data_IF_972884239993
#
_entry.id   IF_972884239993
#
_cell.length_a   1.000
_cell.length_b   1.000
_cell.length_c   1.000
_cell.angle_alpha   90.00
_cell.angle_beta   90.00
_cell.angle_gamma   90.00
#
_symmetry.space_group_name_H-M   'P 1'
#
loop_
_entity.id
_entity.type
_entity.pdbx_description
1 polymer ?
#
# COMPACT_ATOMS: atom_id res chain seq x y z
N UNK A 1 -24.73 18.10 -12.00
CA UNK A 1 -24.17 17.04 -10.97
C UNK A 1 -25.62 16.46 -10.60
N UNK A 2 -26.60 16.90 -10.38
CA UNK A 2 -28.30 16.90 -9.31
C UNK A 2 -28.35 15.18 -10.24
N UNK A 3 -29.09 15.52 -11.31
CA UNK A 3 -28.90 14.38 -11.62
C UNK A 3 -28.51 12.51 -12.21
N UNK A 4 -27.00 13.46 -11.99
CA UNK A 4 -26.13 11.99 -12.01
C UNK A 4 -25.85 11.83 -10.56
N UNK A 5 -25.67 12.72 -9.64
CA UNK A 5 -26.26 12.10 -8.00
C UNK A 5 -27.62 11.28 -7.68
N UNK A 6 -28.90 11.56 -8.57
CA UNK A 6 -29.27 11.21 -7.89
C UNK A 6 -29.55 9.57 -8.33
N UNK A 7 -29.20 9.13 -10.07
CA UNK A 7 -28.75 8.01 -10.16
C UNK A 7 -27.86 7.21 -9.93
N UNK A 8 -27.17 7.87 -9.65
CA UNK A 8 -26.13 7.11 -8.51
C UNK A 8 -26.49 6.67 -7.24
N UNK A 9 -27.61 7.43 -6.51
CA UNK A 9 -28.22 7.08 -5.03
C UNK A 9 -29.19 5.84 -5.50
N UNK A 10 -29.26 6.11 -6.48
CA UNK A 10 -30.87 4.85 -7.04
C UNK A 10 -30.15 3.49 -6.92
N UNK A 11 -28.85 3.21 -7.52
CA UNK A 11 -27.76 2.15 -7.35
C UNK A 11 -27.07 2.06 -6.50
N UNK A 12 -26.74 2.93 -5.53
CA UNK A 12 -25.94 2.85 -4.28
C UNK A 12 -26.65 3.60 -3.57
N UNK A 13 -27.57 3.07 -2.86
CA UNK A 13 -28.48 3.62 -2.19
C UNK A 13 -28.24 3.74 -0.50
N UNK A 14 -27.10 2.64 0.34
CA UNK A 14 -26.79 2.52 0.78
C UNK A 14 -24.95 3.41 1.07
N UNK A 15 -24.76 4.63 0.60
CA UNK A 15 -23.91 5.63 0.42
C UNK A 15 -24.80 6.44 1.53
N UNK A 16 -25.82 6.50 1.19
CA UNK A 16 -26.55 7.59 2.35
C UNK A 16 -26.32 6.93 4.06
N UNK A 17 -25.93 5.50 4.01
CA UNK A 17 -25.96 5.62 5.07
C UNK A 17 -24.16 6.05 5.89
N UNK A 18 -24.00 6.18 5.11
CA UNK A 18 -21.86 7.47 4.96
C UNK A 18 -22.01 8.62 5.72
N UNK A 19 -23.15 9.50 5.34
CA UNK A 19 -23.49 10.93 5.94
C UNK A 19 -22.37 11.47 6.52
N UNK A 20 -22.24 10.55 7.91
CA UNK A 20 -20.97 11.32 8.40
C UNK A 20 -19.70 11.51 8.30
N UNK A 21 -19.44 11.06 6.83
CA UNK A 21 -18.09 11.36 6.54
C UNK A 21 -18.03 12.15 5.56
N UNK A 22 -19.30 13.05 5.42
CA UNK A 22 -19.59 14.19 4.66
C UNK A 22 -19.31 15.10 5.61
N UNK A 23 -20.33 15.15 6.95
CA UNK A 23 -19.87 16.19 8.33
C UNK A 23 -18.23 16.21 8.68
N UNK A 24 -17.20 14.66 8.22
CA UNK A 24 -16.07 14.91 8.51
C UNK A 24 -15.57 15.91 7.74
N UNK A 25 -15.63 15.31 6.24
CA UNK A 25 -14.92 15.81 5.37
C UNK A 25 -15.27 17.91 5.62
N UNK A 26 -16.23 18.09 6.06
CA UNK A 26 -16.17 19.47 6.71
C UNK A 26 -15.58 20.15 7.40
N UNK A 27 -15.97 19.09 8.32
CA UNK A 27 -14.88 19.26 9.46
C UNK A 27 -13.23 19.17 9.88
N UNK A 28 -12.81 18.37 9.30
CA UNK A 28 -11.23 17.82 9.67
C UNK A 28 -10.49 17.87 8.08
N UNK A 29 -11.09 18.16 7.27
CA UNK A 29 -10.49 18.05 5.90
C UNK A 29 -11.24 19.29 4.88
N UNK A 30 -11.62 20.64 5.09
CA UNK A 30 -12.58 21.36 4.50
C UNK A 30 -11.34 21.78 3.69
N UNK A 31 -10.07 22.12 3.79
CA UNK A 31 -9.22 22.49 3.27
C UNK A 31 -9.19 22.31 1.52
N UNK A 32 -9.38 20.59 1.73
CA UNK A 32 -9.48 20.49 0.13
C UNK A 32 -10.64 21.48 -0.59
N UNK A 33 -11.94 21.48 0.07
CA UNK A 33 -13.39 22.05 -0.37
C UNK A 33 -12.88 23.77 -0.61
N UNK A 34 -12.16 24.46 0.25
CA UNK A 34 -11.90 25.87 0.25
C UNK A 34 -10.62 26.09 -0.49
N UNK A 35 -9.74 25.26 -0.58
CA UNK A 35 -9.20 25.35 -2.10
C UNK A 35 -9.79 24.58 -3.53
N UNK A 36 -10.47 24.13 -3.51
CA UNK A 36 -11.16 23.56 -4.42
C UNK A 36 -10.10 22.55 -5.32
N UNK A 37 -9.83 21.46 -4.68
CA UNK A 37 -9.43 20.49 -5.01
C UNK A 37 -9.66 19.08 -4.85
N UNK A 38 -9.67 18.30 -5.99
CA UNK A 38 -10.08 16.89 -5.60
C UNK A 38 -8.74 16.15 -5.21
N UNK A 39 -8.74 15.46 -4.48
CA UNK A 39 -7.45 14.90 -4.13
C UNK A 39 -8.00 13.09 -3.97
N UNK A 40 -7.65 12.26 -5.10
CA UNK A 40 -7.49 10.56 -5.21
C UNK A 40 -6.11 10.04 -6.02
N UNK A 41 -5.59 10.90 -4.65
CA UNK A 41 -4.50 9.47 -4.65
C UNK A 41 -3.86 9.21 -3.39
N UNK A 42 -5.26 8.86 -3.03
CA UNK A 42 -5.32 7.76 -1.28
C UNK A 42 -4.43 6.67 -1.63
N UNK A 43 -3.71 5.90 -2.69
CA UNK A 43 -2.99 4.91 -2.17
C UNK A 43 -1.67 5.40 -2.70
N UNK A 44 -1.55 6.73 -2.85
CA UNK A 44 0.12 7.17 -2.55
C UNK A 44 0.34 7.66 -1.27
N UNK A 45 -1.12 8.37 -0.60
CA UNK A 45 -0.91 8.80 1.02
C UNK A 45 -2.31 9.09 0.85
N UNK A 46 -2.46 8.79 2.53
CA UNK A 46 -4.02 9.43 3.08
C UNK A 46 -3.85 11.14 3.68
N UNK A 47 -4.23 11.57 3.98
CA UNK A 47 -4.83 12.84 4.46
C UNK A 47 -4.95 13.33 6.07
N UNK A 48 -4.22 13.73 6.61
CA UNK A 48 -4.09 14.37 8.03
C UNK A 48 -5.72 14.80 8.50
N UNK A 49 -6.61 14.63 9.60
CA UNK A 49 -7.05 15.58 9.93
C UNK A 49 -6.35 16.46 10.79
N UNK A 50 -7.34 17.93 10.68
CA UNK A 50 -7.11 18.72 11.44
C UNK A 50 -6.89 19.04 12.92
N UNK A 51 -7.91 17.99 13.57
CA UNK A 51 -7.55 17.75 14.94
C UNK A 51 -6.55 16.63 15.40
N UNK A 52 -6.19 15.86 14.57
CA UNK A 52 -5.01 14.99 14.99
C UNK A 52 -4.16 16.00 15.04
N UNK A 53 -3.39 16.52 13.77
CA UNK A 53 -2.36 17.67 14.24
C UNK A 53 -2.50 18.39 15.45
N UNK A 54 -3.67 18.88 15.44
CA UNK A 54 -4.07 19.88 16.62
C UNK A 54 -3.25 19.24 17.80
N UNK A 55 -4.18 18.16 18.41
CA UNK A 55 -4.24 17.08 19.60
C UNK A 55 -2.62 16.97 20.02
N UNK A 56 -1.81 16.45 18.73
CA UNK A 56 -0.73 16.24 18.54
C UNK A 56 0.35 17.29 19.18
N UNK A 57 0.11 18.57 18.27
CA UNK A 57 0.81 19.97 18.78
C UNK A 57 0.48 20.46 20.29
N UNK A 58 -0.66 20.33 20.76
CA UNK A 58 -0.65 20.05 22.02
C UNK A 58 -0.60 20.12 23.14
N UNK A 59 -0.22 18.18 22.81
CA UNK A 59 0.65 17.04 23.48
C UNK A 59 2.23 18.27 23.95
N UNK A 60 2.60 18.39 22.30
CA UNK A 60 4.55 18.43 22.34
C UNK A 60 4.41 20.19 23.23
N UNK A 61 3.62 20.76 23.11
CA UNK A 61 3.52 22.16 23.81
C UNK A 61 3.24 22.03 25.30
N UNK A 62 2.89 20.95 25.66
CA UNK A 62 2.12 21.20 27.21
C UNK A 62 3.30 20.13 28.15
N UNK A 63 4.07 19.18 27.00
CA UNK A 63 4.98 18.04 27.68
C UNK A 63 6.27 18.77 27.53
N UNK A 64 6.93 18.01 28.65
CA UNK A 64 8.36 17.99 28.42
C UNK A 64 9.09 16.61 28.25
N UNK A 65 9.34 16.56 27.22
CA UNK A 65 9.99 14.90 26.38
C UNK A 65 11.03 14.54 25.84
N UNK A 66 11.78 13.97 26.44
CA UNK A 66 13.31 13.59 26.32
C UNK A 66 13.31 12.33 25.46
N UNK A 67 14.63 11.53 25.23
CA UNK A 67 14.41 10.22 24.31
C UNK A 67 14.49 9.47 25.34
N UNK A 68 13.42 8.22 24.98
CA UNK A 68 13.46 6.73 26.10
C UNK A 68 15.02 6.40 26.02
N UNK A 69 14.73 5.71 27.38
CA UNK A 69 15.77 5.00 27.59
C UNK A 69 16.41 5.63 29.58
N UNK A 70 16.08 6.50 29.78
CA UNK A 70 16.90 6.47 30.74
C UNK A 70 15.29 6.94 31.90
N UNK A 71 15.26 7.03 33.17
CA UNK A 71 14.56 6.63 34.66
C UNK A 71 14.44 8.38 35.31
N UNK A 72 14.93 9.45 34.15
CA UNK A 72 14.00 10.39 34.11
C UNK A 72 13.09 11.07 34.03
N UNK A 73 12.39 12.17 34.57
CA UNK A 73 10.68 12.38 34.30
C UNK A 73 10.46 12.23 32.85
N UNK A 74 11.08 13.15 31.66
CA UNK A 74 10.73 13.67 30.51
C UNK A 74 10.88 12.16 29.52
N UNK A 75 11.81 11.11 29.78
CA UNK A 75 12.23 9.94 29.67
C UNK A 75 10.66 9.04 29.63
N UNK A 76 10.29 8.95 30.78
CA UNK A 76 9.66 8.03 31.68
C UNK A 76 8.33 8.11 31.01
N UNK A 77 8.16 9.75 30.71
CA UNK A 77 6.87 10.04 29.78
C UNK A 77 6.47 9.44 28.59
N UNK A 78 7.92 9.78 27.99
CA UNK A 78 8.01 9.45 26.49
C UNK A 78 7.40 7.91 26.58
N UNK A 79 8.72 7.09 27.12
CA UNK A 79 8.07 5.87 27.24
C UNK A 79 6.83 5.42 27.19
N UNK A 80 6.27 5.83 28.21
CA UNK A 80 4.40 5.79 28.54
C UNK A 80 3.55 6.07 27.09
N UNK A 81 4.16 7.19 26.34
CA UNK A 81 2.98 7.44 25.54
C UNK A 81 3.57 6.62 23.89
N UNK A 82 4.92 6.15 23.88
CA UNK A 82 5.23 5.24 22.81
C UNK A 82 4.74 4.01 23.42
N UNK A 83 4.62 3.13 24.19
CA UNK A 83 3.78 1.89 24.77
C UNK A 83 2.80 1.96 24.73
N UNK A 84 1.87 2.87 24.63
CA UNK A 84 0.65 2.78 24.49
C UNK A 84 0.66 3.10 23.34
N UNK A 85 0.84 3.89 22.48
CA UNK A 85 0.97 3.75 20.78
C UNK A 85 0.79 2.59 20.45
N UNK A 86 1.95 1.84 20.73
CA UNK A 86 2.10 0.04 20.58
C UNK A 86 1.16 -0.74 20.65
N UNK A 87 0.76 -0.56 22.21
CA UNK A 87 -0.77 -1.08 22.45
C UNK A 87 -1.69 -1.05 21.80
N UNK A 88 -2.00 0.59 21.28
CA UNK A 88 -3.18 0.85 20.36
C UNK A 88 -2.91 0.06 19.17
N UNK A 89 -1.94 -0.04 18.57
CA UNK A 89 -1.68 -0.52 17.37
C UNK A 89 -2.12 -2.25 17.60
N UNK A 90 -1.55 -2.76 18.61
CA UNK A 90 -2.12 -4.55 18.88
C UNK A 90 -3.68 -3.96 18.80
N UNK A 91 -4.37 -3.11 19.87
CA UNK A 91 -5.94 -3.42 19.83
C UNK A 91 -6.55 -2.79 18.49
N UNK A 92 -5.63 -2.06 17.48
CA UNK A 92 -6.86 -1.68 16.46
C UNK A 92 -6.78 -3.04 15.72
N UNK A 93 -5.68 -3.62 15.60
CA UNK A 93 -5.89 -4.99 14.64
C UNK A 93 -6.20 -6.20 15.31
N UNK A 94 -7.03 -5.85 16.56
CA UNK A 94 -7.49 -7.19 17.13
C UNK A 94 -5.89 -8.40 17.54
N UNK A 95 -4.99 -7.71 17.56
CA UNK A 95 -3.39 -8.48 17.51
C UNK A 95 -3.19 -9.09 19.03
N UNK A 96 -3.67 -10.10 19.36
CA UNK A 96 -2.99 -10.66 20.78
C UNK A 96 -1.99 -10.44 21.36
N UNK A 97 -1.39 -9.67 22.20
CA UNK A 97 -0.14 -9.02 22.92
C UNK A 97 0.33 -10.54 23.51
N UNK A 98 -0.23 -11.29 23.62
CA UNK A 98 0.53 -12.39 24.36
C UNK A 98 1.21 -13.24 23.00
N UNK A 99 0.32 -13.16 21.42
CA UNK A 99 0.66 -13.90 19.91
C UNK A 99 2.00 -12.70 19.40
N UNK A 100 1.17 -11.58 19.82
CA UNK A 100 1.86 -10.85 18.74
C UNK A 100 2.60 -9.62 19.34
N UNK A 101 3.72 -8.87 18.30
CA UNK A 101 3.97 -7.51 19.04
C UNK A 101 3.86 -6.66 17.65
N UNK A 102 4.26 -5.24 18.39
CA UNK A 102 4.06 -4.20 17.45
C UNK A 102 5.73 -3.68 17.24
N UNK A 103 6.14 -3.56 16.03
CA UNK A 103 8.11 -2.78 15.86
C UNK A 103 7.64 -2.05 14.91
N UNK A 104 8.06 -0.56 15.37
CA UNK A 104 7.71 0.74 14.67
C UNK A 104 9.18 0.83 14.10
N UNK A 105 9.18 0.95 12.75
CA UNK A 105 9.73 1.33 11.64
C UNK A 105 9.24 2.20 10.69
N UNK A 106 10.27 2.77 9.52
CA UNK A 106 9.92 4.01 9.10
C UNK A 106 9.01 3.75 8.14
N UNK A 107 8.42 2.84 7.53
CA UNK A 107 7.06 2.97 6.96
C UNK A 107 7.12 1.40 6.75
N UNK A 108 6.33 0.85 5.50
CA UNK A 108 6.05 -0.56 5.27
C UNK A 108 7.03 -1.11 4.81
N UNK A 109 7.93 -0.42 3.98
CA UNK A 109 9.04 -0.48 3.30
C UNK A 109 10.39 -0.95 4.49
N UNK A 110 10.23 -0.26 5.43
CA UNK A 110 11.18 -0.64 6.74
C UNK A 110 11.28 -1.66 7.17
N UNK A 111 10.14 -2.01 7.36
CA UNK A 111 9.22 -3.04 8.12
C UNK A 111 9.41 -4.52 6.84
N UNK A 112 9.13 -4.78 5.68
CA UNK A 112 9.67 -5.44 4.76
C UNK A 112 11.23 -5.44 4.40
N UNK A 113 11.76 -4.42 4.52
CA UNK A 113 13.59 -5.16 4.93
C UNK A 113 14.28 -5.42 5.74
N UNK A 114 13.11 -5.46 7.68
CA UNK A 114 13.99 -5.97 8.47
C UNK A 114 13.29 -7.29 8.49
N UNK A 115 12.41 -7.52 8.15
CA UNK A 115 12.10 -8.93 7.74
C UNK A 115 12.82 -9.78 6.59
N UNK A 116 13.52 -9.29 5.65
CA UNK A 116 13.87 -9.50 4.22
C UNK A 116 15.31 -10.20 4.49
N UNK A 117 15.97 -8.82 5.56
CA UNK A 117 17.38 -8.85 6.00
C UNK A 117 17.55 -10.37 6.69
N UNK A 118 16.91 -10.18 7.82
CA UNK A 118 16.53 -10.96 9.25
C UNK A 118 16.31 -12.37 8.94
N UNK A 119 15.26 -12.69 7.52
CA UNK A 119 14.77 -13.74 7.49
C UNK A 119 15.85 -14.90 7.33
N UNK A 120 15.88 -16.20 7.94
CA UNK A 120 16.99 -17.39 7.87
C UNK A 120 16.89 -17.73 6.37
N UNK A 121 16.49 -17.18 5.35
CA UNK A 121 17.05 -17.62 4.07
C UNK A 121 18.47 -18.52 4.15
N UNK A 122 18.54 -19.94 3.23
CA UNK A 122 19.19 -20.61 3.55
C UNK A 122 19.02 -21.56 1.97
N UNK A 123 20.34 -21.92 1.41
CA UNK A 123 20.33 -23.20 0.25
C UNK A 123 19.87 -23.97 0.74
N UNK A 124 18.32 -24.66 -0.24
CA UNK A 124 17.37 -25.35 -0.02
C UNK A 124 16.17 -24.87 0.47
N UNK A 125 15.90 -23.35 1.19
CA UNK A 125 15.19 -22.70 1.33
C UNK A 125 14.41 -22.06 0.03
N UNK A 126 12.79 -21.63 0.49
CA UNK A 126 12.04 -20.93 -0.80
C UNK A 126 11.36 -19.68 -0.57
N UNK A 127 11.34 -18.56 -1.41
CA UNK A 127 10.90 -17.44 -1.54
C UNK A 127 9.70 -17.41 -2.28
N UNK A 128 8.66 -17.18 -1.69
CA UNK A 128 7.62 -17.13 -2.95
C UNK A 128 6.97 -16.02 -2.76
N UNK A 129 6.31 -15.24 -4.12
CA UNK A 129 5.77 -13.92 -4.09
C UNK A 129 4.85 -14.04 -5.19
N UNK A 130 4.05 -12.85 -5.43
CA UNK A 130 3.02 -12.22 -6.54
C UNK A 130 3.71 -12.00 -7.41
N UNK A 131 3.14 -11.67 -8.71
CA UNK A 131 3.51 -11.02 -9.38
C UNK A 131 3.10 -9.64 -9.26
N UNK A 132 1.86 -9.22 -8.53
CA UNK A 132 1.02 -8.27 -8.03
C UNK A 132 1.60 -7.65 -6.80
N UNK A 133 2.72 -7.36 -6.52
CA UNK A 133 3.77 -6.82 -5.43
C UNK A 133 4.38 -5.69 -5.75
N UNK A 134 4.15 -4.82 -4.43
CA UNK A 134 5.67 -3.27 -4.46
C UNK A 134 6.74 -4.06 -4.63
N UNK A 135 7.69 -2.65 -4.55
CA UNK A 135 8.71 -2.75 -5.46
C UNK A 135 9.58 -3.49 -4.00
N UNK A 136 9.15 -3.34 -2.78
CA UNK A 136 9.72 -3.34 -1.24
C UNK A 136 9.61 -4.95 -1.15
N UNK A 137 8.58 -5.26 -1.70
CA UNK A 137 8.11 -6.80 -1.58
C UNK A 137 9.43 -7.44 -2.54
N UNK A 138 9.15 -7.02 -3.81
CA UNK A 138 9.88 -7.67 -4.84
C UNK A 138 11.90 -7.53 -4.32
N UNK A 139 12.13 -6.72 -3.86
CA UNK A 139 13.44 -6.47 -2.80
C UNK A 139 13.88 -7.50 -2.29
N UNK A 140 13.06 -7.88 -1.30
CA UNK A 140 13.49 -9.10 -0.30
C UNK A 140 13.94 -10.55 -1.51
N UNK A 141 13.84 -10.82 -2.35
CA UNK A 141 14.12 -11.69 -3.22
C UNK A 141 15.86 -11.49 -3.45
N UNK A 142 16.44 -10.34 -3.09
CA UNK A 142 18.09 -10.05 -3.18
C UNK A 142 18.68 -10.70 -1.79
N UNK A 143 18.06 -10.34 -0.95
CA UNK A 143 18.34 -11.01 0.66
C UNK A 143 18.33 -12.60 0.33
N UNK A 144 16.96 -13.29 -0.56
CA UNK A 144 16.94 -14.96 -0.52
C UNK A 144 18.14 -15.40 -1.46
N UNK A 145 17.97 -14.54 -2.40
CA UNK A 145 19.29 -14.99 -3.58
C UNK A 145 20.73 -14.91 -2.79
N UNK A 146 21.37 -13.70 -2.25
CA UNK A 146 22.22 -14.15 -1.27
C UNK A 146 22.02 -14.84 -0.44
N UNK A 147 21.52 -15.20 0.37
CA UNK A 147 21.24 -16.56 1.02
C UNK A 147 21.06 -18.01 0.00
N UNK A 148 21.39 -17.93 -0.97
CA UNK A 148 21.04 -19.04 -1.59
C UNK A 148 19.54 -19.81 -1.71
N UNK A 149 18.27 -19.24 -1.62
CA UNK A 149 17.29 -19.77 -1.34
C UNK A 149 16.87 -19.34 -2.69
N UNK A 150 15.68 -20.53 -3.01
CA UNK A 150 14.94 -20.06 -4.47
C UNK A 150 14.05 -19.48 -4.41
N UNK A 151 13.90 -18.21 -5.69
CA UNK A 151 12.91 -17.25 -5.49
C UNK A 151 11.93 -18.05 -6.83
N UNK A 152 10.72 -17.43 -6.60
CA UNK A 152 9.43 -18.55 -7.69
C UNK A 152 8.29 -17.22 -7.73
N UNK A 153 7.74 -16.77 -8.47
CA UNK A 153 6.83 -16.13 -8.67
C UNK A 153 5.46 -16.57 -9.38
N UNK A 154 4.26 -16.42 -8.36
CA UNK A 154 2.97 -16.48 -8.71
C UNK A 154 2.55 -15.23 -9.78
N UNK A 155 2.16 -15.55 -11.16
CA UNK A 155 1.43 -14.78 -12.25
C UNK A 155 0.46 -14.61 -11.67
N UNK A 156 -0.09 -13.13 -12.35
CA UNK A 156 -1.56 -12.72 -12.40
C UNK A 156 -2.47 -12.91 -13.97
N UNK A 157 -3.57 -13.04 -14.05
CA UNK A 157 -3.89 -13.17 -15.27
C UNK A 157 -4.70 -12.46 -15.81
N UNK A 158 -4.79 -11.45 -17.11
CA UNK A 158 -5.56 -10.63 -17.57
C UNK A 158 -6.60 -10.85 -17.73
N UNK A 159 -8.20 -9.99 -18.14
CA UNK A 159 -7.91 -8.59 -17.81
C UNK A 159 -7.90 -8.53 -15.89
N UNK A 160 -8.24 -9.31 -15.88
CA UNK A 160 -9.00 -8.59 -14.38
C UNK A 160 -7.30 -8.57 -13.33
N UNK A 161 -6.20 -9.17 -13.55
CA UNK A 161 -5.38 -9.21 -13.05
C UNK A 161 -5.09 -9.77 -11.20
N UNK A 162 -6.02 -10.52 -11.30
CA UNK A 162 -6.09 -11.83 -10.25
C UNK A 162 -4.77 -12.95 -10.44
N UNK A 163 -4.13 -13.14 -9.19
CA UNK A 163 -3.43 -14.53 -8.98
C UNK A 163 -3.79 -15.63 -9.56
N UNK A 164 -2.72 -16.09 -10.84
CA UNK A 164 -3.51 -17.58 -11.11
C UNK A 164 -3.34 -18.69 -9.47
N UNK A 165 -4.59 -19.14 -9.15
CA UNK A 165 -5.18 -20.04 -8.30
C UNK A 165 -4.66 -21.59 -8.20
N UNK A 166 -4.08 -21.68 -9.50
CA UNK A 166 -3.61 -22.91 -9.73
C UNK A 166 -1.92 -23.19 -9.84
N UNK A 167 -1.44 -21.49 -9.83
CA UNK A 167 -0.39 -21.95 -9.81
C UNK A 167 0.30 -21.41 -8.33
N UNK A 168 -0.81 -20.36 -7.79
CA UNK A 168 -0.78 -20.60 -6.62
C UNK A 168 -0.82 -22.00 -5.43
N UNK A 169 -1.45 -22.67 -5.57
CA UNK A 169 -1.68 -24.08 -4.95
C UNK A 169 -0.34 -24.94 -5.48
N UNK A 170 -0.45 -24.64 -7.04
CA UNK A 170 1.33 -25.71 -6.93
C UNK A 170 2.35 -25.49 -6.66
N UNK A 171 2.66 -23.71 -6.45
CA UNK A 171 3.82 -23.67 -6.02
C UNK A 171 3.87 -23.65 -4.51
N UNK A 172 2.24 -23.44 -3.30
CA UNK A 172 2.49 -23.46 -2.02
C UNK A 172 2.61 -25.28 -1.89
N UNK A 173 2.32 -26.28 -2.49
CA UNK A 173 2.99 -27.35 -2.52
C UNK A 173 4.33 -27.61 -2.97
N UNK A 174 5.08 -26.99 -2.93
CA UNK A 174 6.41 -27.13 -3.25
C UNK A 174 7.05 -27.29 -1.91
N UNK A 175 7.93 -28.70 -1.80
CA UNK A 175 8.50 -29.46 -0.75
C UNK A 175 10.33 -28.31 -0.63
N UNK A 176 10.04 -28.04 0.29
CA UNK A 176 11.76 -27.67 0.64
C UNK A 176 13.02 -27.93 2.11
N UNK A 177 13.68 -28.03 1.79
CA UNK A 177 14.79 -28.33 2.88
C UNK A 177 15.12 -27.73 3.99
N UNK A 178 14.68 -26.48 3.45
CA UNK A 178 15.15 -25.23 4.52
C UNK A 178 13.96 -24.00 4.50
N UNK A 179 14.08 -22.59 4.72
CA UNK A 179 12.80 -22.52 5.88
C UNK A 179 11.84 -21.52 3.96
N UNK A 180 10.74 -21.31 4.30
CA UNK A 180 9.77 -20.69 3.25
C UNK A 180 9.47 -19.73 3.56
N UNK A 181 8.95 -18.42 2.97
CA UNK A 181 8.34 -17.48 3.21
C UNK A 181 7.87 -17.20 1.89
N UNK A 182 6.43 -17.18 2.14
CA UNK A 182 5.35 -17.00 1.26
C UNK A 182 5.12 -15.05 1.44
N UNK A 183 5.26 -14.26 0.21
CA UNK A 183 4.99 -12.78 0.47
C UNK A 183 3.50 -12.02 -0.31
N UNK A 184 2.43 -11.30 -0.24
CA UNK A 184 2.01 -11.25 -1.55
C UNK A 184 1.36 -9.71 -0.66
N UNK A 185 0.44 -8.65 -1.10
CA UNK A 185 -0.15 -7.84 -0.63
C UNK A 185 -1.70 -8.49 -0.35
N UNK A 186 -2.13 -7.62 0.88
CA UNK A 186 -3.58 -7.83 1.00
C UNK A 186 -4.39 -7.13 0.07
N UNK A 187 -4.02 -5.93 -0.16
CA UNK A 187 -4.72 -5.59 -1.66
C UNK A 187 -3.41 -4.99 -2.60
N UNK A 188 -3.76 -4.93 -3.65
CA UNK A 188 -2.89 -4.32 -5.38
C UNK A 188 -2.81 -2.59 -4.72
N UNK A 189 -1.89 -2.37 -4.91
CA UNK A 189 -1.63 -0.46 -5.53
C UNK A 189 -1.88 -0.31 -6.68
N UNK A 190 -2.04 -0.98 -7.40
CA UNK A 190 -2.27 -1.40 -9.00
C UNK A 190 -3.64 -1.34 -9.51
N UNK A 191 -3.56 -2.48 -9.07
CA UNK A 191 -4.91 -3.28 -10.01
C UNK A 191 -6.59 -3.29 -9.07
N UNK A 192 -5.93 -2.74 -7.71
CA UNK A 192 -6.98 -2.92 -6.57
C UNK A 192 -7.66 -4.02 -5.83
N UNK A 193 -7.14 -5.31 -6.66
CA UNK A 193 -7.63 -6.28 -6.28
C UNK A 193 -6.80 -6.50 -5.08
N UNK A 194 -8.36 -7.17 -4.55
CA UNK A 194 -8.32 -7.20 -3.19
C UNK A 194 -7.72 -9.14 -2.91
N UNK A 195 -6.82 -9.54 -2.13
CA UNK A 195 -5.96 -10.85 -2.69
C UNK A 195 -6.88 -11.73 -0.87
N UNK A 196 -7.15 -13.36 -1.44
CA UNK A 196 -7.40 -13.47 -0.15
C UNK A 196 -6.94 -14.04 1.30
N UNK A 197 -7.79 -13.41 2.41
CA UNK A 197 -6.63 -13.82 3.25
C UNK A 197 -6.35 -14.91 3.92
N UNK A 198 -7.19 -16.09 3.33
CA UNK A 198 -7.52 -17.74 3.37
C UNK A 198 -6.25 -18.06 2.85
N UNK A 199 -5.18 -17.61 2.02
CA UNK A 199 -3.99 -17.90 1.76
C UNK A 199 -3.35 -18.25 2.90
N UNK A 200 -3.26 -17.39 4.17
CA UNK A 200 -2.44 -17.48 4.96
C UNK A 200 -2.52 -18.88 5.79
N UNK A 201 -3.65 -19.09 6.22
CA UNK A 201 -4.05 -21.04 6.43
C UNK A 201 -3.95 -21.68 5.52
N UNK A 202 -3.84 -21.55 4.14
CA UNK A 202 -3.33 -22.81 2.84
C UNK A 202 -1.33 -22.90 2.76
N UNK A 203 -1.02 -21.48 2.80
CA UNK A 203 0.39 -21.39 3.35
C UNK A 203 1.05 -22.12 4.25
N UNK A 204 0.39 -21.91 5.53
CA UNK A 204 0.85 -22.57 6.95
C UNK A 204 0.64 -23.78 6.83
N UNK A 205 -0.40 -24.65 6.48
CA UNK A 205 -0.59 -26.30 6.20
C UNK A 205 0.16 -26.72 5.49
N UNK A 206 1.21 -26.09 4.53
CA UNK A 206 2.49 -26.36 3.83
C UNK A 206 3.76 -25.80 4.47
N UNK A 207 3.67 -25.43 5.29
CA UNK A 207 4.70 -25.11 5.97
C UNK A 207 5.68 -23.64 5.74
N UNK A 208 4.64 -23.00 5.49
CA UNK A 208 5.19 -21.43 4.62
C UNK A 208 4.90 -20.50 5.95
N UNK A 209 6.21 -19.86 6.54
CA UNK A 209 5.95 -18.46 7.23
C UNK A 209 5.30 -17.52 6.00
N UNK A 210 3.98 -16.64 6.29
CA UNK A 210 3.13 -15.58 5.70
C UNK A 210 3.43 -14.30 6.28
N UNK A 211 3.96 -13.42 5.20
CA UNK A 211 4.12 -11.97 5.12
C UNK A 211 2.77 -11.28 4.12
N UNK A 212 1.81 -10.43 4.64
CA UNK A 212 1.52 -9.74 4.04
C UNK A 212 1.71 -8.26 4.14
N UNK A 213 1.87 -7.38 3.03
CA UNK A 213 1.70 -6.25 2.81
C UNK A 213 0.52 -5.96 2.71
N UNK A 214 0.18 -4.58 3.50
CA UNK A 214 -1.57 -4.40 4.05
C UNK A 214 -1.12 -2.92 3.69
N UNK A 215 -0.02 -2.34 3.41
CA UNK A 215 -0.51 -0.55 2.93
C UNK A 215 -1.73 0.01 2.44
N UNK A 216 -1.70 -1.16 1.43
CA UNK A 216 -3.02 -0.24 0.39
C UNK A 216 -4.03 -0.99 0.57
N UNK A 217 -4.39 -1.74 1.88
CA UNK A 217 -5.42 -2.58 2.26
C UNK A 217 -5.98 -1.74 3.62
N UNK A 218 -5.18 -2.06 4.67
CA UNK A 218 -5.46 -0.60 5.93
C UNK A 218 -6.21 0.38 5.86
N UNK A 219 -5.93 1.31 4.66
CA UNK A 219 -6.67 2.62 4.95
C UNK A 219 -8.30 2.25 4.47
N UNK A 220 -8.80 1.49 3.89
CA UNK A 220 -10.53 1.42 3.54
C UNK A 220 -10.78 -0.08 4.10
N UNK A 221 -10.10 -1.28 5.20
CA UNK A 221 -10.52 -2.62 5.35
C UNK A 221 -10.15 -2.48 6.81
N UNK A 222 -10.95 -3.45 6.95
CA UNK A 222 -10.73 -3.98 8.22
C UNK A 222 -9.50 -5.14 8.43
N UNK A 223 -9.12 -5.41 8.84
CA UNK A 223 -7.76 -6.44 9.35
C UNK A 223 -8.21 -7.01 10.66
N UNK A 224 -8.26 -8.18 11.00
CA UNK A 224 -8.72 -8.23 12.55
C UNK A 224 -7.75 -9.73 12.62
N UNK A 225 -6.33 -9.42 13.24
CA UNK A 225 -5.19 -10.66 13.39
C UNK A 225 -5.52 -11.90 14.37
N UNK A 226 -6.88 -11.50 14.96
CA UNK A 226 -7.24 -12.55 15.70
C UNK A 226 -8.29 -13.83 14.67
N UNK A 227 -8.41 -13.45 13.52
CA UNK A 227 -8.82 -14.37 12.67
C UNK A 227 -7.92 -14.38 11.47
N UNK A 228 -7.69 -13.62 10.78
CA UNK A 228 -6.19 -13.67 9.74
C UNK A 228 -4.89 -13.72 10.25
N UNK A 229 -4.12 -15.04 10.61
CA UNK A 229 -3.16 -14.81 11.23
C UNK A 229 -1.23 -15.24 10.63
N UNK A 230 -1.08 -13.88 9.88
CA UNK A 230 -0.08 -14.09 9.21
C UNK A 230 1.12 -13.92 10.17
N UNK A 231 2.87 -14.45 9.54
CA UNK A 231 3.46 -14.22 10.82
C UNK A 231 4.11 -13.12 10.79
N UNK A 232 3.66 -11.78 9.67
CA UNK A 232 4.49 -10.59 8.95
C UNK A 232 3.75 -9.56 8.51
N UNK A 233 3.41 -8.92 9.37
CA UNK A 233 2.18 -7.36 8.89
C UNK A 233 3.03 -6.27 8.88
N UNK A 234 2.77 -5.46 7.54
CA UNK A 234 3.61 -4.66 7.10
C UNK A 234 2.85 -3.30 7.27
N UNK A 235 3.01 -2.28 7.68
CA UNK A 235 1.99 -0.38 7.50
C UNK A 235 2.59 0.26 7.59
N UNK A 236 1.96 1.37 6.85
CA UNK A 236 2.53 2.85 6.88
C UNK A 236 1.20 3.07 7.20
N UNK A 237 1.52 4.49 8.28
CA UNK A 237 0.49 4.88 9.24
C UNK A 237 0.38 6.21 8.07
N UNK A 238 0.77 7.08 7.40
CA UNK A 238 0.64 8.04 6.79
C UNK A 238 -0.27 7.45 5.61
N UNK A 239 -0.75 6.77 5.21
CA UNK A 239 -1.09 5.93 4.37
C UNK A 239 -2.83 5.77 5.10
N UNK A 240 -2.67 5.56 6.47
CA UNK A 240 -4.13 5.10 6.70
C UNK A 240 -5.08 6.95 7.27
N UNK A 241 -3.92 7.39 7.37
CA UNK A 241 -4.72 8.62 8.21
C UNK A 241 -3.49 9.85 7.94
N UNK A 242 -2.72 9.78 7.21
CA UNK A 242 -1.98 11.15 6.44
C UNK A 242 -0.67 11.83 7.45
N UNK A 243 -1.13 11.33 8.68
CA UNK A 243 0.37 12.00 9.33
C UNK A 243 -0.08 10.98 11.08
N UNK A 244 1.66 10.60 11.26
CA UNK A 244 2.89 11.39 10.58
C UNK A 244 3.47 10.53 9.76
N UNK A 245 4.06 11.40 8.56
CA UNK A 245 5.34 10.62 7.73
C UNK A 245 6.42 10.02 8.49
N UNK A 246 6.96 9.15 8.23
CA UNK A 246 8.69 8.54 8.31
C UNK A 246 7.69 7.80 9.63
N UNK A 247 6.84 6.97 9.87
CA UNK A 247 6.73 5.56 10.42
C UNK A 247 5.38 5.04 10.18
N UNK A 248 6.13 3.63 10.09
CA UNK A 248 5.28 2.54 10.13
C UNK A 248 5.40 1.69 11.16
N UNK A 249 4.93 0.16 10.84
CA UNK A 249 4.94 -1.02 11.90
C UNK A 249 5.20 -2.05 11.32
N UNK A 250 5.96 -3.14 12.01
CA UNK A 250 6.03 -4.77 11.26
C UNK A 250 4.82 -4.93 12.85
N UNK A 251 3.76 -5.68 12.50
CA UNK A 251 3.56 -6.72 13.50
C UNK A 251 3.85 -7.69 12.91
N UNK A 252 3.97 -8.40 14.22
CA UNK A 252 4.97 -9.81 13.68
C UNK A 252 4.53 -10.99 14.98
N UNK A 253 4.45 -12.51 14.49
CA UNK A 253 4.20 -13.31 15.84
C UNK A 253 5.02 -13.36 16.58
N UNK A 254 5.17 -13.81 17.43
CA UNK A 254 6.27 -14.01 18.62
C UNK A 254 7.15 -15.20 17.96
N UNK A 255 6.60 -16.45 17.65
CA UNK A 255 6.79 -17.09 17.19
C UNK A 255 8.17 -16.78 15.60
N UNK A 256 7.45 -16.59 15.21
CA UNK A 256 8.33 -15.89 13.78
C UNK A 256 9.24 -14.70 14.18
N UNK A 257 8.74 -13.99 14.78
CA UNK A 257 10.37 -13.01 14.99
C UNK A 257 11.45 -13.91 15.84
N UNK A 258 11.06 -14.96 16.74
CA UNK A 258 12.52 -15.58 17.01
C UNK A 258 12.86 -16.65 15.81
N UNK A 259 12.61 -16.68 14.83
CA UNK A 259 13.30 -17.05 13.84
C UNK A 259 14.36 -16.01 13.00
N UNK A 260 13.98 -14.77 13.44
CA UNK A 260 14.73 -13.58 12.77
C UNK A 260 16.25 -13.28 13.33
N UNK A 261 16.96 -13.48 12.21
CA UNK A 261 18.56 -13.20 12.61
C UNK A 261 18.59 -11.79 12.29
N UNK A 262 19.32 -10.97 12.87
CA UNK A 262 19.94 -9.91 12.35
C UNK A 262 21.42 -9.73 12.19
N UNK A 263 21.58 -9.49 10.87
CA UNK A 263 23.01 -8.85 10.39
C UNK A 263 24.06 -8.53 10.70
N UNK A 264 23.11 -7.44 11.87
CA UNK A 264 23.88 -6.62 12.40
C UNK A 264 22.96 -6.29 13.77
N UNK A 265 23.81 -4.83 14.36
CA UNK A 265 23.22 -4.20 15.59
C UNK A 265 23.73 -2.52 15.57
N UNK A 266 22.84 -2.06 16.16
CA UNK A 266 22.70 -0.60 16.12
C UNK A 266 22.52 -0.44 18.00
N UNK A 267 22.85 1.08 17.86
CA UNK A 267 22.07 1.73 18.95
C UNK A 267 20.92 1.49 19.36
N UNK A 268 20.28 1.46 20.66
CA UNK A 268 18.70 1.29 21.37
C UNK A 268 18.71 -0.66 21.24
N UNK A 269 19.65 -1.03 19.72
CA UNK A 269 19.24 -2.38 19.58
C UNK A 269 19.85 -3.77 20.63
N UNK A 270 20.84 -2.95 21.18
CA UNK A 270 22.27 -3.89 22.17
C UNK A 270 21.67 -3.19 23.56
N UNK A 271 21.88 -4.12 24.37
CA UNK A 271 22.25 -3.33 26.18
C UNK A 271 23.90 -3.47 26.45
N UNK A 272 24.62 -4.47 25.43
CA UNK A 272 26.03 -3.97 25.94
C UNK A 272 26.55 -4.42 24.82
N UNK A 273 27.42 -3.45 24.51
CA UNK A 273 28.82 -3.61 22.97
C UNK A 273 30.22 -3.62 23.73
N UNK A 274 31.21 -4.16 23.45
CA UNK A 274 32.72 -4.27 24.16
C UNK A 274 33.02 -4.80 23.14
N UNK A 275 34.05 -3.50 22.48
CA UNK A 275 35.20 -3.18 21.92
C UNK A 275 36.12 -4.39 21.92
N UNK A 276 37.15 -4.29 23.72
CA UNK A 276 37.83 -5.28 24.19
C UNK A 276 37.59 -6.60 23.99
N UNK A 277 36.22 -6.78 24.31
CA UNK A 277 35.78 -8.52 24.47
C UNK A 277 35.43 -9.38 23.49
N UNK A 278 35.32 -8.29 21.97
CA UNK A 278 34.58 -8.27 20.79
C UNK A 278 33.15 -9.25 21.20
N UNK A 279 32.64 -8.54 21.34
CA UNK A 279 31.31 -9.02 22.23
C UNK A 279 30.25 -8.29 22.23
N UNK A 280 28.95 -8.27 22.41
CA UNK A 280 27.46 -7.77 22.37
C UNK A 280 27.17 -8.96 22.72
N UNK A 281 25.84 -8.24 23.23
CA UNK A 281 24.61 -8.55 23.62
C UNK A 281 23.13 -7.57 23.41
N UNK A 282 22.36 -8.12 22.35
CA UNK A 282 20.73 -7.67 22.07
C UNK A 282 20.28 -7.46 23.25
N UNK A 283 19.43 -6.49 22.83
CA UNK A 283 18.42 -5.86 23.74
C UNK A 283 16.76 -7.40 23.60
N UNK A 284 16.00 -7.43 24.37
CA UNK A 284 15.16 -8.44 24.28
C UNK A 284 13.82 -7.65 23.65
N UNK A 285 12.87 -8.53 23.17
CA UNK A 285 11.96 -8.32 22.70
C UNK A 285 12.16 -6.99 21.13
N UNK A 286 11.19 -6.10 21.24
CA UNK A 286 10.69 -5.14 20.18
C UNK A 286 12.12 -4.44 20.16
N UNK A 287 12.65 -4.18 20.97
CA UNK A 287 14.28 -3.21 21.17
C UNK A 287 15.10 -3.53 20.47
N UNK A 288 15.15 -4.37 19.75
CA UNK A 288 16.07 -5.71 19.40
C UNK A 288 16.09 -5.12 17.83
N UNK A 289 14.41 -4.73 17.43
CA UNK A 289 14.45 -4.61 15.99
C UNK A 289 14.11 -3.06 15.39
N UNK A 290 14.04 -1.94 16.74
CA UNK A 290 14.38 -0.93 16.82
C UNK A 290 15.55 -0.19 16.46
N UNK A 291 15.93 0.70 15.34
CA UNK A 291 17.43 0.74 15.13
C UNK A 291 17.64 2.45 16.19
N UNK A 292 18.38 2.36 16.72
CA UNK A 292 18.99 3.72 17.33
C UNK A 292 17.60 4.28 18.02
N UNK A 293 17.27 6.06 17.86
CA UNK A 293 17.01 6.63 18.77
C UNK A 293 15.29 6.59 17.97
N UNK A 294 14.18 6.27 18.22
CA UNK A 294 12.79 6.29 17.16
C UNK A 294 12.51 7.11 17.08
N UNK A 295 11.36 7.50 16.49
CA UNK A 295 10.61 8.77 16.33
C UNK A 295 9.74 8.96 17.10
N UNK A 296 10.26 8.94 18.66
CA UNK A 296 9.43 9.10 19.78
C UNK A 296 8.61 10.20 20.29
N UNK A 297 8.88 11.32 19.47
CA UNK A 297 7.88 12.62 19.65
C UNK A 297 6.19 12.20 18.44
N UNK A 298 6.93 11.35 17.48
CA UNK A 298 5.96 11.40 16.45
C UNK A 298 5.13 10.05 16.36
N UNK A 299 5.93 9.00 17.13
CA UNK A 299 5.05 7.80 18.04
C UNK A 299 3.96 7.97 18.26
N UNK A 300 3.28 9.19 19.55
CA UNK A 300 2.36 8.87 20.25
C UNK A 300 0.87 8.97 19.21
N UNK A 301 1.35 10.22 17.99
CA UNK A 301 0.71 10.58 16.70
C UNK A 301 -0.68 9.46 16.60
N UNK A 302 0.25 8.10 16.22
CA UNK A 302 0.18 7.10 15.75
C UNK A 302 -1.68 6.53 16.54
N UNK A 303 -1.48 6.30 17.79
CA UNK A 303 -2.61 6.09 18.78
C UNK A 303 -3.83 7.58 18.66
N UNK A 304 -3.61 8.74 18.02
CA UNK A 304 -4.50 9.94 17.73
C UNK A 304 -5.07 9.38 16.44
N UNK A 305 -4.47 9.20 15.63
CA UNK A 305 -4.70 8.73 14.13
C UNK A 305 -5.59 7.18 14.14
N UNK A 306 -4.99 6.32 14.98
CA UNK A 306 -6.18 5.01 15.37
C UNK A 306 -7.49 5.27 15.70
N UNK A 307 -7.24 6.18 16.77
CA UNK A 307 -8.65 6.50 17.31
C UNK A 307 -9.23 7.50 16.30
N UNK A 308 -8.86 8.26 15.70
CA UNK A 308 -9.74 8.93 14.50
C UNK A 308 -10.23 7.88 13.70
N UNK A 309 -9.76 6.81 12.84
CA UNK A 309 -9.94 6.18 12.00
C UNK A 309 -11.54 4.93 13.08
N UNK A 310 -11.10 4.68 14.23
CA UNK A 310 -12.16 3.83 14.98
C UNK A 310 -13.30 4.87 14.93
N UNK A 311 -13.00 5.88 15.81
CA UNK A 311 -14.31 7.03 15.63
C UNK A 311 -14.99 7.24 14.81
N UNK A 312 -14.67 7.09 13.44
CA UNK A 312 -15.12 7.44 12.02
C UNK A 312 -15.93 6.26 11.93
N UNK A 313 -15.11 4.81 12.33
CA UNK A 313 -15.74 3.62 11.48
C UNK A 313 -14.91 3.28 10.37
N UNK A 314 -14.48 2.06 10.17
CA UNK A 314 -13.87 1.87 9.33
C UNK A 314 -14.93 1.04 7.99
N UNK A 315 -15.89 0.66 8.68
CA UNK A 315 -17.14 -0.17 7.94
C UNK A 315 -17.55 1.09 6.71
N UNK A 316 -18.08 2.54 7.63
CA UNK A 316 -18.51 3.53 6.70
C UNK A 316 -17.07 4.08 5.91
N UNK A 317 -16.25 4.04 6.07
CA UNK A 317 -15.27 4.39 5.20
C UNK A 317 -14.93 3.07 3.98
N UNK A 318 -15.38 1.81 4.04
CA UNK A 318 -15.26 0.66 3.01
C UNK A 318 -16.47 0.69 1.93
N UNK A 319 -17.60 1.14 2.89
CA UNK A 319 -19.06 1.27 2.10
C UNK A 319 -18.78 2.57 1.44
N UNK A 320 -18.30 3.60 1.85
CA UNK A 320 -18.26 4.83 0.67
C UNK A 320 -17.71 4.76 -0.63
N UNK A 321 -16.33 3.76 0.23
CA UNK A 321 -14.99 4.18 -1.07
C UNK A 321 -15.55 3.08 -2.08
N UNK A 322 -16.25 2.00 -2.10
CA UNK A 322 -16.78 0.73 -2.75
C UNK A 322 -18.17 1.22 -3.37
N UNK A 323 -19.00 2.43 -3.04
CA UNK A 323 -20.12 2.69 -3.65
C UNK A 323 -19.44 3.30 -4.88
N UNK A 324 -18.18 4.61 -4.38
CA UNK A 324 -18.08 5.56 -4.78
C UNK A 324 -16.89 5.01 -6.50
N UNK A 325 -16.14 3.85 -5.81
CA UNK A 325 -15.50 3.20 -6.82
C UNK A 325 -16.56 2.52 -8.11
N UNK A 326 -17.73 1.88 -7.86
CA UNK A 326 -18.20 1.15 -8.60
C UNK A 326 -18.79 2.22 -9.34
N UNK A 327 -19.37 2.82 -8.62
CA UNK A 327 -19.87 4.24 -9.89
C UNK A 327 -18.93 5.07 -10.75
N UNK A 328 -17.66 4.82 -10.20
CA UNK A 328 -16.52 5.42 -11.26
C UNK A 328 -16.08 4.52 -12.17
N UNK A 329 -16.33 3.42 -11.92
CA UNK A 329 -16.08 2.31 -12.69
C UNK A 329 -16.78 2.25 -14.02
N UNK A 330 -18.06 2.41 -13.91
CA UNK A 330 -19.27 2.41 -14.43
C UNK A 330 -19.24 3.62 -15.55
N UNK A 331 -18.78 4.61 -15.00
CA UNK A 331 -18.52 5.99 -15.44
C UNK A 331 -17.33 5.86 -16.61
N UNK A 332 -16.60 5.66 -16.08
CA UNK A 332 -15.17 5.66 -17.26
C UNK A 332 -15.11 4.68 -18.24
N UNK A 333 -15.96 3.39 -17.85
CA UNK A 333 -16.27 2.42 -18.92
C UNK A 333 -17.35 2.75 -19.96
N UNK A 334 -18.21 3.58 -19.62
CA UNK A 334 -18.74 3.96 -20.49
C UNK A 334 -18.72 5.28 -21.63
N UNK A 335 -17.81 5.88 -20.96
CA UNK A 335 -17.14 7.01 -22.16
C UNK A 335 -16.53 6.25 -23.72
N UNK A 336 -17.43 6.47 -24.54
CA UNK A 336 -17.12 6.57 -25.97
C UNK A 336 -16.68 7.51 -27.03
N UNK A 337 -15.91 7.46 -27.68
CA UNK A 337 -15.72 8.62 -28.74
C UNK A 337 -16.95 8.66 -29.66
N UNK A 338 -17.15 9.67 -30.47
CA UNK A 338 -17.79 9.62 -31.28
C UNK A 338 -18.24 8.37 -32.46
N UNK A 339 -17.24 7.80 -32.88
CA UNK A 339 -17.27 6.57 -33.50
C UNK A 339 -17.35 5.44 -32.68
N UNK A 340 -17.85 5.33 -31.56
CA UNK A 340 -17.89 4.01 -30.85
C UNK A 340 -16.75 3.40 -30.07
N UNK A 341 -15.25 3.91 -30.22
CA UNK A 341 -14.26 3.31 -29.60
C UNK A 341 -14.44 4.19 -28.11
N UNK A 342 -13.79 3.05 -27.13
CA UNK A 342 -13.49 3.40 -26.00
C UNK A 342 -12.66 4.21 -25.79
N UNK A 343 -12.57 5.64 -24.87
CA UNK A 343 -11.86 6.50 -24.24
C UNK A 343 -10.92 5.98 -23.46
N UNK A 344 -11.74 4.94 -22.65
CA UNK A 344 -11.01 4.61 -20.94
C UNK A 344 -10.41 2.65 -21.17
N UNK A 345 -9.11 2.67 -21.15
CA UNK A 345 -9.18 1.41 -20.51
C UNK A 345 -8.92 0.69 -19.37
N UNK A 346 -9.69 0.11 -18.78
CA UNK A 346 -8.83 -0.46 -17.05
C UNK A 346 -8.16 -1.00 -16.97
N UNK A 347 -7.21 -1.67 -16.39
CA UNK A 347 -6.32 -2.85 -15.82
C UNK A 347 -7.01 -2.98 -14.51
N UNK A 348 -6.70 -4.29 -13.97
CA UNK A 348 -8.18 -5.21 -12.98
C UNK A 348 -9.20 -5.14 -13.38
N UNK A 349 -9.70 -5.39 -11.90
CA UNK A 349 -11.37 -5.76 -12.05
C UNK A 349 -12.44 -4.76 -12.81
N UNK A 350 -13.37 -5.11 -13.28
CA UNK A 350 -14.15 -3.87 -13.83
C UNK A 350 -15.41 -3.69 -12.78
N UNK A 351 -15.72 -4.41 -12.29
CA UNK A 351 -16.56 -4.21 -10.84
C UNK A 351 -15.77 -4.19 -9.55
N UNK A 352 -17.00 -4.46 -8.08
CA UNK A 352 -15.91 -4.04 -7.20
C UNK A 352 -16.28 -5.41 -6.23
N UNK A 353 -16.16 -6.77 -6.71
CA UNK A 353 -16.28 -7.70 -5.67
C UNK A 353 -14.22 -8.02 -5.58
N UNK A 354 -14.22 -8.04 -4.43
CA UNK A 354 -12.73 -8.40 -4.23
C UNK A 354 -11.21 -7.03 -4.19
N UNK A 355 -12.30 -6.04 -4.81
CA UNK A 355 -11.76 -4.64 -5.20
C UNK A 355 -11.85 -3.50 -4.07
N UNK A 356 -10.14 -2.84 -4.16
CA UNK A 356 -10.32 -1.20 -3.13
C UNK A 356 -10.66 -0.44 -3.99
N UNK A 357 -10.35 0.29 -3.57
CA UNK A 357 -10.49 2.14 -4.06
C UNK A 357 -9.60 2.51 -5.11
N UNK A 358 -8.62 1.69 -5.44
CA UNK A 358 -7.75 2.21 -6.43
C UNK A 358 -8.50 1.57 -7.94
N UNK A 359 -8.04 2.63 -8.64
CA UNK A 359 -8.61 2.29 -10.36
C UNK A 359 -7.17 2.65 -11.29
N UNK A 360 -6.58 1.85 -11.53
CA UNK A 360 -5.85 2.13 -13.07
C UNK A 360 -6.16 1.91 -14.40
N UNK A 361 -6.01 3.29 -15.09
CA UNK A 361 -6.14 3.22 -16.46
C UNK A 361 -5.39 3.96 -17.15
N UNK A 362 -5.78 3.88 -18.23
CA UNK A 362 -5.29 4.46 -19.48
C UNK A 362 -6.18 5.02 -20.35
N UNK A 363 -5.81 6.06 -21.38
CA UNK A 363 -7.18 7.41 -21.69
C UNK A 363 -6.53 6.96 -23.56
N UNK A 364 -7.39 6.82 -24.38
CA UNK A 364 -7.05 6.52 -25.84
C UNK A 364 -7.68 7.55 -26.39
N UNK A 365 -7.09 7.72 -27.96
CA UNK A 365 -7.65 9.22 -28.92
C UNK A 365 -9.07 7.51 -29.92
N UNK A 366 -9.93 8.66 -30.43
CA UNK A 366 -10.73 7.87 -31.42
C UNK A 366 -10.22 7.22 -32.63
N UNK A 367 -9.01 7.34 -32.70
CA UNK A 367 -7.77 6.43 -33.74
C UNK A 367 -7.13 5.33 -32.87
N UNK A 368 -7.90 5.01 -31.19
CA UNK A 368 -7.22 4.03 -30.88
C UNK A 368 -5.68 4.05 -30.42
N UNK A 369 -5.23 5.25 -30.29
CA UNK A 369 -3.76 5.80 -29.79
C UNK A 369 -3.65 6.15 -28.43
N UNK A 370 -2.82 5.26 -27.55
CA UNK A 370 -2.53 5.66 -26.07
C UNK A 370 -1.92 7.41 -26.07
N UNK A 371 -3.05 8.30 -24.92
CA UNK A 371 -2.69 9.42 -24.82
C UNK A 371 -1.73 9.31 -23.48
N UNK A 372 -0.47 10.00 -23.68
CA UNK A 372 0.54 9.70 -22.66
C UNK A 372 0.00 10.45 -21.31
N UNK A 373 0.01 9.29 -20.65
CA UNK A 373 -0.70 9.21 -18.83
C UNK A 373 0.26 10.79 -18.38
N UNK A 374 1.07 10.67 -18.44
CA UNK A 374 1.93 12.19 -17.91
C UNK A 374 1.27 13.47 -18.25
N UNK A 375 1.01 13.10 -19.29
CA UNK A 375 0.30 14.27 -20.10
C UNK A 375 -1.64 14.50 -20.07
N UNK A 376 -1.96 13.36 -19.27
CA UNK A 376 -3.02 13.34 -18.46
C UNK A 376 -2.70 13.50 -16.83
N UNK A 377 -1.64 13.38 -16.00
CA UNK A 377 -1.27 14.26 -15.10
C UNK A 377 -1.23 15.69 -14.94
N UNK A 378 -0.56 16.20 -16.05
CA UNK A 378 -0.61 17.72 -16.48
C UNK A 378 -1.83 18.16 -16.65
N UNK A 379 -3.04 17.57 -17.35
CA UNK A 379 -4.22 18.10 -17.39
C UNK A 379 -5.24 18.23 -16.57
N UNK A 380 -5.26 16.44 -15.55
CA UNK A 380 -5.94 16.81 -14.38
C UNK A 380 -5.18 17.60 -13.34
N UNK A 381 -3.76 18.04 -13.24
CA UNK A 381 -3.31 19.32 -12.58
C UNK A 381 -4.10 21.24 -13.02
N UNK A 382 -4.24 20.98 -13.88
CA UNK A 382 -4.90 22.29 -14.34
C UNK A 382 -6.52 22.24 -14.27
N UNK A 383 -7.14 20.79 -14.05
CA UNK A 383 -8.31 20.96 -13.73
C UNK A 383 -8.23 20.84 -12.21
N UNK A 384 -7.36 20.81 -11.17
CA UNK A 384 -7.52 20.44 -9.89
C UNK A 384 -7.68 19.89 -9.25
N UNK A 385 -7.96 18.34 -9.85
CA UNK A 385 -7.34 17.20 -10.43
C UNK A 385 -6.00 16.50 -9.38
N UNK A 386 -5.95 15.98 -8.24
CA UNK A 386 -4.78 15.16 -7.61
C UNK A 386 -5.08 13.76 -8.10
N UNK A 387 -4.02 12.88 -9.16
CA UNK A 387 -4.37 11.81 -9.33
C UNK A 387 -2.66 11.57 -9.88
N UNK A 388 -2.23 10.55 -9.63
CA UNK A 388 -0.90 10.00 -10.13
C UNK A 388 -0.28 9.24 -11.20
N UNK A 389 0.32 9.65 -12.23
CA UNK A 389 1.00 8.31 -13.51
C UNK A 389 1.96 7.84 -12.81
N UNK A 390 2.43 6.98 -13.67
CA UNK A 390 3.77 5.97 -13.98
C UNK A 390 3.55 4.66 -13.62
N UNK A 391 4.82 3.97 -13.10
CA UNK A 391 4.58 2.25 -12.77
C UNK A 391 4.11 1.53 -12.02
N UNK A 392 3.66 3.02 -10.72
CA UNK A 392 3.03 2.83 -9.55
C UNK A 392 4.40 1.68 -8.80
N UNK A 393 5.27 1.44 -8.42
CA UNK A 393 5.94 0.96 -8.05
C UNK A 393 5.89 -1.04 -7.86
N UNK A 394 4.63 -1.12 -8.81
CA UNK A 394 4.18 -2.46 -9.21
C UNK A 394 4.30 -3.51 -10.46
N UNK A 395 5.99 -3.73 -10.73
CA UNK A 395 6.02 -3.47 -12.15
C UNK A 395 5.65 -5.09 -12.66
N UNK A 396 5.23 -6.09 -12.19
CA UNK A 396 4.72 -7.69 -12.50
C UNK A 396 3.18 -7.63 -12.64
N UNK A 397 2.39 -6.64 -12.10
CA UNK A 397 0.98 -5.98 -12.68
C UNK A 397 1.11 -5.25 -13.64
N UNK A 398 2.00 -4.43 -13.45
CA UNK A 398 2.10 -3.20 -14.63
C UNK A 398 2.38 -3.83 -16.32
N UNK A 399 3.73 -4.64 -15.99
CA UNK A 399 4.41 -5.93 -17.22
C UNK A 399 3.13 -6.39 -17.76
N UNK A 400 2.53 -7.36 -17.06
CA UNK A 400 1.32 -8.20 -17.57
C UNK A 400 0.14 -6.83 -18.22
N UNK A 401 -0.10 -6.21 -17.46
CA UNK A 401 -1.49 -5.02 -18.18
C UNK A 401 -0.81 -4.37 -18.94
N UNK A 402 0.24 -4.34 -19.64
CA UNK A 402 1.04 -3.38 -20.66
C UNK A 402 0.92 -4.48 -21.15
N UNK A 403 0.86 -6.02 -20.89
CA UNK A 403 1.26 -6.73 -22.00
C UNK A 403 2.70 -7.20 -22.86
N UNK A 404 4.14 -6.64 -21.43
CA UNK A 404 5.08 -6.86 -21.54
C UNK A 404 5.40 -8.61 -21.27
N UNK A 405 6.53 -8.79 -22.28
CA UNK A 405 6.82 -10.06 -22.35
C UNK A 405 8.03 -10.50 -21.54
N UNK A 406 8.38 -11.88 -20.74
CA UNK A 406 9.36 -11.83 -20.83
C UNK A 406 10.63 -11.26 -21.78
N UNK A 407 10.77 -12.02 -22.95
CA UNK A 407 11.73 -11.58 -23.65
C UNK A 407 11.90 -10.61 -24.11
N UNK A 408 10.44 -9.19 -24.27
CA UNK A 408 10.83 -7.73 -24.34
C UNK A 408 11.34 -7.46 -23.38
N UNK A 409 11.08 -7.92 -21.96
CA UNK A 409 11.76 -7.30 -21.01
C UNK A 409 13.48 -7.81 -20.55
N UNK A 410 13.96 -8.63 -20.87
CA UNK A 410 15.30 -8.92 -21.27
C UNK A 410 16.30 -8.66 -22.21
N UNK A 411 15.33 -8.33 -23.53
CA UNK A 411 16.17 -7.44 -24.69
C UNK A 411 15.91 -5.92 -23.87
N UNK A 412 15.53 -5.33 -22.74
CA UNK A 412 15.76 -4.28 -22.29
C UNK A 412 16.64 -4.05 -21.19
N UNK A 413 16.97 -5.16 -20.83
CA UNK A 413 18.66 -5.88 -19.53
C UNK A 413 19.32 -6.09 -20.46
N UNK A 414 19.35 -5.91 -21.93
CA UNK A 414 20.61 -7.11 -22.16
C UNK A 414 21.73 -5.95 -22.16
N UNK A 415 21.41 -4.89 -22.08
CA UNK A 415 22.67 -3.84 -22.18
C UNK A 415 22.86 -3.54 -20.78
N UNK A 416 23.85 -4.02 -19.88
CA UNK A 416 24.29 -4.03 -18.68
C UNK A 416 24.87 -2.16 -18.52
N UNK A 417 24.68 -1.39 -19.24
CA UNK A 417 24.40 -0.17 -18.76
C UNK A 417 23.54 0.40 -17.72
N UNK A 418 23.61 0.96 -16.67
CA UNK A 418 22.17 1.87 -16.21
C UNK A 418 21.47 2.78 -17.07
N UNK A 419 20.66 2.06 -17.20
CA UNK A 419 19.55 2.85 -17.77
C UNK A 419 18.54 3.62 -16.79
N UNK A 420 18.20 4.94 -17.55
CA UNK A 420 16.97 5.78 -16.64
C UNK A 420 15.90 5.35 -16.85
N UNK A 421 14.71 5.13 -16.01
CA UNK A 421 13.30 5.02 -16.57
C UNK A 421 13.29 5.32 -17.83
N UNK A 422 13.31 6.85 -18.29
CA UNK A 422 12.58 7.26 -19.62
C UNK A 422 13.89 6.63 -20.68
N UNK A 423 14.73 6.03 -20.72
CA UNK A 423 15.63 5.37 -21.10
C UNK A 423 15.09 3.76 -21.42
N UNK A 424 14.61 2.85 -20.73
CA UNK A 424 13.47 1.79 -20.47
C UNK A 424 13.14 2.12 -21.66
N UNK A 425 12.20 3.29 -20.78
CA UNK A 425 11.12 2.93 -22.05
C UNK A 425 10.83 3.31 -23.53
N UNK A 426 11.73 3.95 -23.50
CA UNK A 426 12.16 4.61 -25.12
C UNK A 426 12.26 2.97 -25.69
N UNK A 427 13.37 2.00 -25.06
CA UNK A 427 13.67 0.69 -25.18
C UNK A 427 12.31 0.04 -25.63
N UNK A 428 11.45 -0.05 -24.67
CA UNK A 428 10.10 -0.72 -24.80
C UNK A 428 9.38 -0.58 -25.81
N UNK A 429 9.34 0.72 -26.47
CA UNK A 429 8.32 1.85 -27.29
C UNK A 429 8.91 1.43 -28.26
N UNK A 430 10.29 1.07 -28.56
CA UNK A 430 11.04 0.86 -30.07
C UNK A 430 10.89 -0.92 -30.30
N UNK A 431 10.58 -1.54 -29.16
CA UNK A 431 10.47 -2.73 -29.72
C UNK A 431 8.86 -3.47 -29.77
N UNK A 432 7.88 -2.60 -29.27
CA UNK A 432 6.73 -3.30 -28.73
C UNK A 432 5.79 -2.06 -29.25
N UNK A 433 6.12 -0.80 -29.27
CA UNK A 433 5.15 0.27 -29.26
C UNK A 433 4.28 0.34 -27.97
N UNK A 434 4.48 -0.30 -27.11
CA UNK A 434 3.73 -0.04 -25.97
C UNK A 434 4.28 0.64 -24.78
N UNK A 435 3.70 1.34 -24.28
CA UNK A 435 3.79 2.08 -23.14
C UNK A 435 3.85 1.23 -21.63
N UNK A 436 4.78 1.56 -21.04
CA UNK A 436 4.81 1.10 -19.81
C UNK A 436 4.24 2.08 -18.36
N UNK A 437 2.91 2.69 -18.55
CA UNK A 437 2.56 3.21 -17.66
C UNK A 437 1.50 3.84 -17.71
N UNK A 438 0.98 4.05 -16.73
CA UNK A 438 -0.75 4.24 -16.59
C UNK A 438 -1.09 5.68 -15.67
N UNK A 439 -2.15 5.47 -15.34
CA UNK A 439 -2.69 6.50 -14.54
C UNK A 439 -3.68 6.07 -13.74
N UNK A 440 -3.31 6.42 -12.31
CA UNK A 440 -4.11 5.80 -11.31
C UNK A 440 -4.69 6.93 -10.02
N UNK A 441 -6.39 6.24 -9.94
CA UNK A 441 -7.13 7.06 -9.17
C UNK A 441 -7.02 6.45 -8.35
N UNK A 442 -7.10 7.27 -6.77
CA UNK A 442 -7.19 5.66 -5.65
C UNK A 442 -8.37 6.96 -4.78
N UNK A 443 -9.39 6.47 -4.34
CA UNK A 443 -10.41 6.57 -3.39
C UNK A 443 -9.63 6.38 -2.09
N UNK A 444 -10.39 7.37 -1.00
CA UNK A 444 -10.19 7.15 0.81
C UNK A 444 -11.11 7.72 1.54
N UNK A 445 -10.42 7.76 2.53
CA UNK A 445 -11.26 8.30 4.12
C UNK A 445 -12.19 9.74 3.60
N UNK A 446 -11.70 10.82 2.81
CA UNK A 446 -12.74 11.82 2.52
C UNK A 446 -13.06 12.32 1.20
N UNK A 447 -13.08 10.98 0.63
CA UNK A 447 -13.38 11.30 -0.69
C UNK A 447 -15.11 11.33 -1.04
N UNK A 448 -15.90 12.20 -1.79
CA UNK A 448 -17.20 12.26 -2.05
C UNK A 448 -17.68 12.09 -3.59
N UNK A 449 -18.94 12.13 -3.62
CA UNK A 449 -19.69 12.06 -4.69
C UNK A 449 -18.76 13.34 -5.97
N UNK A 450 -19.00 14.37 -5.11
CA UNK A 450 -18.63 15.52 -6.39
C UNK A 450 -16.74 14.81 -6.79
N UNK A 451 -16.21 14.84 -5.65
CA UNK A 451 -14.89 14.31 -6.49
C UNK A 451 -14.60 13.01 -7.52
N UNK A 452 -15.48 12.30 -7.51
CA UNK A 452 -15.71 11.37 -8.61
C UNK A 452 -16.20 11.79 -9.65
N UNK A 453 -17.51 12.84 -9.51
CA UNK A 453 -18.08 13.40 -10.41
C UNK A 453 -17.18 14.47 -11.58
N UNK A 454 -16.60 15.34 -10.72
CA UNK A 454 -14.99 16.20 -11.25
C UNK A 454 -13.90 15.10 -11.96
N UNK A 455 -13.59 13.69 -11.85
CA UNK A 455 -12.66 12.98 -12.56
C UNK A 455 -13.52 12.90 -13.53
N UNK A 456 -15.10 12.49 -13.73
CA UNK A 456 -15.56 11.43 -14.81
C UNK A 456 -16.11 12.84 -15.72
N UNK A 457 -16.05 14.15 -15.37
CA UNK A 457 -16.11 15.45 -15.99
C UNK A 457 -14.47 15.87 -16.94
N UNK A 458 -13.67 15.64 -16.05
CA UNK A 458 -12.17 15.34 -16.47
C UNK A 458 -11.58 14.40 -18.28
N UNK A 459 -12.61 13.34 -17.28
CA UNK A 459 -12.24 12.53 -18.48
C UNK A 459 -12.98 12.70 -19.71
N UNK A 460 -14.29 13.08 -19.07
CA UNK A 460 -15.16 13.58 -20.50
C UNK A 460 -14.76 14.21 -21.54
N UNK A 461 -14.20 15.59 -20.73
CA UNK A 461 -13.63 16.54 -21.72
C UNK A 461 -12.20 16.13 -22.78
N UNK A 462 -11.67 14.89 -22.61
CA UNK A 462 -10.79 14.20 -23.59
C UNK A 462 -11.63 13.27 -24.33
N UNK A 463 -12.97 13.23 -24.42
CA UNK A 463 -13.78 12.87 -25.92
C UNK A 463 -13.27 13.51 -27.07
N UNK A 464 -13.33 12.56 -27.94
CA UNK A 464 -12.71 12.72 -29.37
C UNK A 464 -12.00 13.53 -29.74
N UNK A 465 -10.84 13.88 -28.71
CA UNK A 465 -9.72 14.62 -28.68
C UNK A 465 -8.37 13.26 -29.33
N UNK A 466 -8.13 12.90 -30.20
CA UNK A 466 -6.58 12.59 -30.98
C UNK A 466 -5.52 12.36 -29.66
N UNK A 467 -4.86 11.54 -29.63
CA UNK A 467 -3.70 11.48 -28.51
C UNK A 467 -2.46 12.27 -29.40
N UNK A 468 -2.57 12.77 -30.50
CA UNK A 468 -1.62 13.95 -31.26
C UNK A 468 -1.79 15.32 -30.35
N UNK A 469 -3.12 15.99 -30.20
CA UNK A 469 -4.32 16.86 -29.91
C UNK A 469 -4.29 17.22 -27.86
N UNK A 470 -3.90 16.09 -27.48
CA UNK A 470 -3.91 15.91 -26.00
C UNK A 470 -2.48 16.33 -25.55
#
# INVERSE_FOLDING_TARGET
MDTSLRTFLEKYPDYVLTRSLDELRLAEYNRLDAQNLVYVDYTGGGLYADSQIRDHMDMLRNGVFGNPHSANPSSEATTRLVESAREYVLKYFNAPPDEYVAIFTSNATGALKLVGEAYPFQAGGRYLLTFDNHNSVNGIREFARTKGAEVTYIPVVPPDLRVDEARLTEFLGLSASGPKLFAYPAQSNFSGVKHPLDWIDRAHDQGWDVMVDCAAYVPTNRLDLSEAKPDFVTLSFYKMFGYPTGVGCLIARKEALEKLQRPWFAGGTITIASVQADKHYLAEGVEAFEDGTINYLNLPAIEIGLKHLEDVGIGAISDRVTALTGWLLDQLLALRHSNGASLVRVYGPTDTHMRGGTITVNFYGPDEKLINHMRIEELASYARICLRSGCFCNPGAGEVAHGLTKEEMEEGFRNKERMTFDQFMTVLQRIGGKSAGAVRISLGLASNFDDVFRVVEFARSLLDRKASQV
#
